data_IF_285416603820
#
_entry.id   IF_285416603820
#
_cell.length_a   1.000
_cell.length_b   1.000
_cell.length_c   1.000
_cell.angle_alpha   90.00
_cell.angle_beta   90.00
_cell.angle_gamma   90.00
#
_symmetry.space_group_name_H-M   'P 1'
#
loop_
_entity.id
_entity.type
_entity.pdbx_description
1 polymer ?
#
# COMPACT_ATOMS: atom_id res chain seq x y z
N UNK A 1 -11.87 13.92 0.43
CA UNK A 1 -11.48 12.36 -0.54
C UNK A 1 -12.36 11.42 -0.16
N UNK A 2 -12.53 10.85 -1.38
CA UNK A 2 -13.13 9.57 -0.71
C UNK A 2 -12.60 8.41 -1.35
N UNK A 3 -12.55 7.50 -0.24
CA UNK A 3 -11.24 6.39 -0.36
C UNK A 3 -12.65 5.47 -0.42
N UNK A 4 -12.18 4.11 -1.11
CA UNK A 4 -13.50 2.84 -1.06
C UNK A 4 -12.13 1.82 -0.79
N UNK A 5 -12.57 1.47 0.30
CA UNK A 5 -12.15 -0.12 1.22
C UNK A 5 -13.12 -1.44 0.45
N UNK A 6 -11.90 -2.37 0.07
CA UNK A 6 -12.44 -3.16 -0.70
C UNK A 6 -12.12 -4.40 0.00
N UNK A 7 -12.80 -4.78 0.68
CA UNK A 7 -13.04 -6.32 1.41
C UNK A 7 -13.49 -7.40 0.80
N UNK A 8 -12.51 -8.23 0.36
CA UNK A 8 -12.83 -9.70 -0.18
C UNK A 8 -11.83 -10.70 -0.12
N UNK A 9 -12.25 -11.60 -0.27
CA UNK A 9 -11.60 -13.39 -0.42
C UNK A 9 -10.34 -13.25 -1.85
N UNK A 10 -9.17 -13.89 -1.29
CA UNK A 10 -8.14 -13.48 -2.24
C UNK A 10 -8.05 -14.96 -2.37
N UNK A 11 -8.34 -15.54 -3.68
CA UNK A 11 -7.71 -16.43 -4.65
C UNK A 11 -6.16 -17.45 -4.02
N UNK A 12 -6.43 -17.98 -2.87
CA UNK A 12 -4.49 -18.40 -2.93
C UNK A 12 -3.68 -18.68 -4.24
N UNK A 13 -2.75 -18.33 -4.52
CA UNK A 13 -1.74 -18.03 -5.53
C UNK A 13 -2.35 -17.82 -6.59
N UNK A 14 -3.68 -17.51 -7.14
CA UNK A 14 -4.35 -17.31 -7.93
C UNK A 14 -4.07 -16.00 -8.83
N UNK A 15 -2.74 -15.73 -9.35
CA UNK A 15 -2.82 -14.36 -9.84
C UNK A 15 -4.20 -13.53 -10.92
N UNK A 16 -4.20 -14.52 -11.81
CA UNK A 16 -5.20 -14.37 -12.78
C UNK A 16 -6.79 -14.02 -12.44
N UNK A 17 -7.39 -15.12 -11.51
CA UNK A 17 -8.35 -14.82 -10.28
C UNK A 17 -8.61 -13.66 -9.56
N UNK A 18 -7.88 -13.11 -9.18
CA UNK A 18 -7.86 -12.03 -8.34
C UNK A 18 -7.65 -10.48 -9.17
N UNK A 19 -6.55 -10.88 -9.90
CA UNK A 19 -6.72 -9.45 -11.00
C UNK A 19 -8.10 -9.12 -11.90
N UNK A 20 -8.16 -10.15 -11.88
CA UNK A 20 -9.89 -10.04 -12.87
C UNK A 20 -10.73 -9.29 -11.88
N UNK A 21 -10.89 -10.15 -10.49
CA UNK A 21 -11.80 -9.87 -9.52
C UNK A 21 -11.58 -7.80 -9.03
N UNK A 22 -10.29 -7.90 -8.98
CA UNK A 22 -9.70 -6.26 -8.18
C UNK A 22 -10.19 -5.58 -9.93
N UNK A 23 -10.07 -5.53 -10.76
CA UNK A 23 -10.05 -4.60 -12.32
C UNK A 23 -11.98 -5.00 -11.91
N UNK A 24 -12.61 -6.02 -11.60
CA UNK A 24 -13.98 -5.26 -11.90
C UNK A 24 -14.62 -4.48 -10.77
N UNK A 25 -14.01 -4.80 -9.71
CA UNK A 25 -14.31 -3.94 -8.48
C UNK A 25 -13.99 -2.82 -8.55
N UNK A 26 -12.84 -1.91 -8.98
CA UNK A 26 -12.05 -0.79 -9.18
C UNK A 26 -13.13 -0.01 -10.45
N UNK A 27 -13.24 -0.82 -11.50
CA UNK A 27 -14.48 -0.27 -12.43
C UNK A 27 -15.39 0.39 -12.16
N UNK A 28 -16.09 -0.76 -11.23
CA UNK A 28 -17.35 -0.14 -10.59
C UNK A 28 -17.05 0.88 -9.69
N UNK A 29 -16.31 1.80 -9.46
CA UNK A 29 -15.55 2.99 -8.75
C UNK A 29 -15.39 4.33 -9.45
N UNK A 30 -15.99 4.14 -10.52
CA UNK A 30 -15.76 5.46 -11.44
C UNK A 30 -16.88 6.39 -11.16
N UNK A 31 -16.40 7.58 -10.70
CA UNK A 31 -16.53 8.59 -10.44
C UNK A 31 -18.09 8.64 -8.77
N UNK A 32 -17.44 7.53 -8.46
CA UNK A 32 -17.59 7.15 -7.18
C UNK A 32 -16.90 7.24 -5.99
N UNK A 33 -15.13 7.11 -6.32
CA UNK A 33 -14.12 6.92 -5.43
C UNK A 33 -13.46 8.02 -6.19
N UNK A 34 -12.01 8.61 -5.46
CA UNK A 34 -10.96 8.90 -5.58
C UNK A 34 -9.96 7.94 -5.43
N UNK A 35 -9.85 7.01 -4.31
CA UNK A 35 -9.07 6.27 -4.00
C UNK A 35 -9.47 4.62 -3.85
N UNK A 36 -9.00 3.45 -3.96
CA UNK A 36 -9.66 2.22 -4.49
C UNK A 36 -8.35 1.89 -3.05
N UNK A 37 -8.51 1.09 -2.10
CA UNK A 37 -7.65 0.37 -1.31
C UNK A 37 -8.14 -1.14 -1.58
N UNK A 38 -7.31 -2.25 -1.78
CA UNK A 38 -7.02 -3.72 -1.56
C UNK A 38 -6.51 -3.86 -0.66
N UNK A 39 -6.37 -5.10 -0.45
CA UNK A 39 -6.26 -5.92 1.15
C UNK A 39 -4.43 -6.54 0.29
N UNK A 40 -3.39 -6.27 1.52
CA UNK A 40 -2.07 -6.61 1.44
C UNK A 40 -1.93 -8.09 -0.26
N UNK A 41 -0.80 -8.10 -0.57
CA UNK A 41 -0.65 -9.14 -1.46
C UNK A 41 -1.93 -9.14 -2.52
N UNK A 42 -3.01 -8.81 -3.00
CA UNK A 42 -4.09 -8.81 -3.13
C UNK A 42 -4.12 -9.55 -4.39
N UNK A 43 -3.30 -9.72 -5.16
CA UNK A 43 -3.10 -10.68 -6.49
C UNK A 43 -2.74 -12.36 -6.08
N UNK A 44 -2.08 -12.14 -4.97
CA UNK A 44 -1.25 -13.58 -4.20
C UNK A 44 -2.26 -14.43 -2.88
N UNK A 45 -2.42 -13.39 -2.00
CA UNK A 45 -2.70 -13.51 -0.77
C UNK A 45 -1.34 -14.05 -0.36
N UNK A 46 -1.04 -13.93 1.04
CA UNK A 46 0.07 -14.29 1.59
C UNK A 46 1.17 -15.25 1.75
N UNK A 47 1.46 -15.35 -0.01
CA UNK A 47 2.09 -16.75 -0.27
C UNK A 47 3.80 -16.21 0.03
N UNK A 48 4.49 -15.87 0.77
CA UNK A 48 5.48 -15.52 1.39
C UNK A 48 6.69 -16.37 0.61
N UNK A 49 6.89 -17.66 0.79
CA UNK A 49 7.17 -19.01 0.36
C UNK A 49 7.20 -19.41 -1.34
N UNK A 50 6.67 -18.30 -2.09
CA UNK A 50 6.39 -18.61 -3.87
C UNK A 50 6.86 -17.58 -4.12
N UNK A 51 8.47 -17.59 -4.63
CA UNK A 51 9.09 -16.77 -5.40
C UNK A 51 8.33 -16.56 -6.73
N UNK A 52 8.28 -17.32 -7.28
CA UNK A 52 7.56 -17.57 -8.66
C UNK A 52 6.17 -16.68 -9.10
N UNK A 53 5.47 -16.25 -7.90
CA UNK A 53 4.81 -15.64 -8.10
C UNK A 53 4.85 -13.70 -8.38
N UNK A 54 5.86 -13.42 -7.96
CA UNK A 54 6.84 -12.22 -8.05
C UNK A 54 6.64 -11.94 -9.34
N UNK A 55 6.50 -10.27 -9.17
CA UNK A 55 6.73 -9.59 -10.60
C UNK A 55 7.37 -8.28 -10.54
N UNK A 56 8.19 -7.79 -11.29
CA UNK A 56 8.65 -6.49 -11.43
C UNK A 56 7.68 -5.30 -11.55
N UNK A 57 7.86 -4.29 -11.33
CA UNK A 57 7.56 -2.73 -11.08
C UNK A 57 6.57 -2.84 -12.53
N UNK A 58 7.25 -3.28 -13.55
CA UNK A 58 7.12 -2.74 -15.01
C UNK A 58 6.06 -4.24 -15.46
N UNK A 59 5.98 -4.97 -14.50
CA UNK A 59 4.84 -6.40 -14.89
C UNK A 59 3.52 -6.55 -15.12
N UNK A 60 2.72 -7.56 -15.21
CA UNK A 60 1.58 -7.26 -15.82
C UNK A 60 0.75 -7.12 -14.70
N UNK A 61 0.83 -7.32 -12.97
CA UNK A 61 0.47 -6.69 -12.01
C UNK A 61 -0.11 -5.15 -12.20
N UNK A 62 0.91 -4.57 -12.70
CA UNK A 62 1.09 -2.81 -12.36
C UNK A 62 0.76 -2.55 -13.60
N UNK A 63 0.67 -3.05 -15.12
CA UNK A 63 -0.06 -2.67 -16.34
C UNK A 63 -1.29 -2.75 -15.96
N UNK A 64 -1.86 -3.85 -15.55
CA UNK A 64 -3.09 -4.04 -15.56
C UNK A 64 -3.69 -2.85 -14.73
N UNK A 65 -3.73 -2.74 -13.85
CA UNK A 65 -3.74 -1.57 -12.67
C UNK A 65 -3.79 -0.22 -13.32
N UNK A 66 -2.69 -0.17 -13.98
CA UNK A 66 -2.71 1.27 -14.30
C UNK A 66 -3.84 1.74 -15.73
N UNK A 67 -3.82 0.93 -16.55
CA UNK A 67 -5.07 0.49 -17.42
C UNK A 67 -6.66 0.83 -16.63
N UNK A 68 -6.78 -0.03 -15.81
CA UNK A 68 -7.94 0.41 -14.88
C UNK A 68 -7.85 1.73 -14.27
N UNK A 69 -7.18 1.77 -13.46
CA UNK A 69 -6.95 3.46 -12.98
C UNK A 69 -7.00 4.39 -14.33
N UNK A 70 -6.46 4.25 -15.13
CA UNK A 70 -6.80 5.34 -16.41
C UNK A 70 -7.99 5.57 -16.82
N UNK A 71 -8.63 4.32 -16.87
CA UNK A 71 -10.32 4.00 -17.19
C UNK A 71 -11.31 4.46 -16.05
N UNK A 72 -10.77 4.45 -15.26
CA UNK A 72 -11.92 4.85 -13.79
C UNK A 72 -11.58 6.18 -13.39
N UNK A 73 -10.23 6.76 -13.38
CA UNK A 73 -10.08 7.49 -12.99
C UNK A 73 -9.77 7.46 -11.48
N UNK A 74 -9.70 6.58 -10.60
CA UNK A 74 -9.52 6.08 -9.49
C UNK A 74 -8.08 5.74 -9.15
N UNK A 75 -7.52 6.22 -8.15
CA UNK A 75 -6.12 5.67 -8.04
C UNK A 75 -6.48 4.36 -7.38
N UNK A 76 -5.26 3.39 -7.37
CA UNK A 76 -5.33 2.11 -6.46
C UNK A 76 -4.17 2.14 -5.40
N UNK A 77 -4.15 1.74 -4.52
CA UNK A 77 -3.52 0.93 -3.44
C UNK A 77 -3.49 -0.30 -2.80
N UNK A 78 -2.29 -0.76 -2.67
CA UNK A 78 -2.68 -2.55 -2.55
C UNK A 78 -0.89 -2.82 -2.19
N UNK A 79 -0.49 -3.72 -2.28
CA UNK A 79 1.34 -4.07 -2.23
C UNK A 79 0.90 -5.54 -2.88
N UNK A 80 2.23 -6.27 -3.35
CA UNK A 80 2.29 -6.82 -4.30
C UNK A 80 3.75 -7.89 -3.83
N UNK A 81 4.22 -8.96 -4.32
CA UNK A 81 5.53 -9.78 -4.11
C UNK A 81 6.00 -9.41 -5.21
N UNK A 82 6.78 -8.43 -5.01
CA UNK A 82 8.24 -7.64 -6.25
C UNK A 82 9.17 -8.37 -6.26
N UNK A 83 9.78 -8.48 -7.57
CA UNK A 83 11.30 -8.70 -7.63
C UNK A 83 12.15 -7.20 -7.25
N UNK A 84 13.46 -7.99 -6.46
CA UNK A 84 14.17 -6.52 -6.83
C UNK A 84 14.34 -5.91 -8.06
N UNK A 85 14.83 -4.59 -7.97
CA UNK A 85 15.19 -3.78 -8.86
C UNK A 85 16.72 -4.01 -9.21
N UNK A 86 16.58 -5.04 -10.41
CA UNK A 86 18.14 -5.07 -10.94
C UNK A 86 18.57 -3.54 -11.02
N UNK A 87 20.11 -3.59 -10.26
CA UNK A 87 21.15 -2.55 -11.09
C UNK A 87 21.53 -3.20 -12.24
N UNK A 88 21.31 -2.93 -13.09
CA UNK A 88 21.20 -2.93 -14.54
C UNK A 88 21.95 -1.48 -14.99
N UNK A 89 22.96 -1.41 -13.99
CA UNK A 89 23.78 0.18 -14.46
C UNK A 89 24.88 0.04 -13.77
N UNK A 90 25.31 -1.43 -14.03
CA UNK A 90 27.24 -1.30 -13.59
C UNK A 90 27.61 -1.15 -14.89
N UNK A 91 28.71 -0.07 -15.20
CA UNK A 91 29.07 0.25 -15.59
C UNK A 91 30.67 -1.00 -16.77
N UNK A 92 30.23 -1.44 -18.05
CA UNK A 92 31.37 -2.09 -18.40
C UNK A 92 32.54 -1.71 -18.30
N UNK A 93 33.37 -2.46 -17.63
CA UNK A 93 34.75 -2.04 -17.43
C UNK A 93 35.79 -3.04 -18.57
N UNK A 94 36.67 -2.53 -19.29
CA UNK A 94 36.89 -3.46 -19.95
C UNK A 94 38.56 -4.35 -19.72
N UNK A 95 38.03 -5.25 -18.75
CA UNK A 95 39.46 -5.52 -18.69
C UNK A 95 39.30 -7.62 -18.41
N UNK A 96 39.34 -8.41 -19.12
CA UNK A 96 39.11 -9.79 -18.98
C UNK A 96 40.29 -10.39 -17.99
N UNK A 97 40.07 -11.36 -17.02
CA UNK A 97 40.86 -11.98 -16.39
C UNK A 97 39.51 -12.56 -15.58
N UNK A 98 39.49 -14.19 -15.69
CA UNK A 98 38.63 -14.63 -14.56
C UNK A 98 39.28 -15.12 -13.47
N UNK A 99 38.78 -14.28 -12.23
CA UNK A 99 39.26 -14.62 -10.70
C UNK A 99 37.89 -15.57 -10.10
N UNK A 100 38.50 -16.71 -9.42
CA UNK A 100 37.77 -18.12 -8.79
C UNK A 100 36.37 -18.08 -8.12
N UNK A 101 36.02 -18.70 -8.30
CA UNK A 101 34.22 -19.38 -8.22
C UNK A 101 34.31 -19.01 -6.36
N UNK A 102 33.88 -17.82 -6.15
CA UNK A 102 33.36 -17.54 -4.96
C UNK A 102 31.72 -17.92 -4.65
N UNK A 103 31.59 -19.09 -3.58
CA UNK A 103 30.04 -19.19 -3.68
C UNK A 103 28.91 -17.90 -3.92
N UNK A 104 28.75 -17.55 -4.78
CA UNK A 104 27.57 -16.48 -5.10
C UNK A 104 26.10 -16.85 -3.91
N UNK A 105 26.22 -16.59 -2.53
CA UNK A 105 24.86 -16.80 -2.31
C UNK A 105 24.54 -15.23 -2.12
N UNK A 106 24.10 -14.39 -2.74
CA UNK A 106 23.46 -13.20 -2.45
C UNK A 106 21.91 -13.62 -3.87
N UNK A 107 21.31 -14.11 -3.81
CA UNK A 107 20.14 -13.91 -4.27
C UNK A 107 19.55 -12.87 -3.77
N UNK A 108 19.31 -11.88 -4.60
CA UNK A 108 18.27 -10.04 -4.07
C UNK A 108 16.97 -11.02 -3.33
N UNK A 109 16.84 -10.30 -2.53
CA UNK A 109 15.40 -11.07 -1.86
C UNK A 109 14.17 -10.08 -2.30
N UNK A 110 12.84 -10.96 -2.33
CA UNK A 110 12.09 -10.35 -2.57
C UNK A 110 11.66 -8.80 -1.76
N UNK A 111 10.27 -8.17 -2.35
CA UNK A 111 9.94 -7.19 -1.49
C UNK A 111 8.36 -6.90 -1.14
N UNK A 112 7.80 -7.04 0.07
CA UNK A 112 6.29 -7.06 -0.14
C UNK A 112 6.28 -5.61 -0.56
N UNK A 113 5.78 -4.80 -1.91
CA UNK A 113 5.81 -3.91 -2.26
C UNK A 113 4.71 -3.08 -2.39
N UNK A 114 4.36 -2.00 -1.40
CA UNK A 114 3.47 -1.37 -0.83
C UNK A 114 3.21 -0.48 -2.42
N UNK A 115 2.44 0.42 -2.87
CA UNK A 115 2.30 1.34 -4.36
C UNK A 115 0.84 1.90 -4.16
N UNK A 116 1.22 2.89 -4.46
CA UNK A 116 0.05 4.24 -5.09
C UNK A 116 -0.14 4.30 -6.68
N UNK A 117 -1.10 3.49 -7.48
CA UNK A 117 -1.38 3.93 -9.10
C UNK A 117 -2.02 5.08 -8.99
N UNK A 118 -1.55 6.12 -9.64
CA UNK A 118 -2.23 7.32 -10.18
C UNK A 118 -3.05 7.27 -11.49
N UNK A 119 -3.97 7.75 -11.72
CA UNK A 119 -4.50 7.85 -13.20
C UNK A 119 -3.67 8.71 -13.98
N UNK A 120 -3.17 8.26 -15.78
CA UNK A 120 -2.64 9.02 -16.20
C UNK A 120 -3.34 10.95 -16.04
N UNK A 121 -2.55 11.57 -16.41
CA UNK A 121 -3.39 13.10 -16.56
C UNK A 121 -3.80 12.67 -17.98
N UNK A 122 -5.13 13.62 -17.67
CA UNK A 122 -5.48 13.26 -19.34
C UNK A 122 -5.01 14.57 -20.25
N UNK A 123 -4.22 14.06 -21.15
CA UNK A 123 -3.80 14.75 -21.94
C UNK A 123 -4.71 15.30 -22.91
N UNK A 124 -5.50 16.39 -22.92
CA UNK A 124 -6.34 17.35 -23.95
C UNK A 124 -5.23 17.70 -24.82
N UNK A 125 -4.72 17.63 -25.32
CA UNK A 125 -3.91 18.09 -26.74
C UNK A 125 -5.05 18.41 -27.85
N UNK A 126 -5.27 19.64 -28.12
CA UNK A 126 -5.90 20.10 -29.43
C UNK A 126 -5.50 19.33 -30.76
N UNK A 127 -4.50 19.32 -30.84
CA UNK A 127 -3.48 18.56 -32.14
C UNK A 127 -2.97 17.14 -32.49
N UNK A 128 -3.71 15.94 -31.37
CA UNK A 128 -3.49 14.69 -31.84
C UNK A 128 -2.16 14.21 -32.04
N UNK A 129 -1.16 14.96 -31.51
CA UNK A 129 0.59 14.65 -31.65
C UNK A 129 1.05 14.60 -30.36
N UNK A 130 1.71 13.06 -29.72
CA UNK A 130 2.15 13.27 -28.42
C UNK A 130 3.95 14.57 -28.43
N UNK A 131 3.42 15.25 -27.48
CA UNK A 131 4.87 16.31 -27.35
C UNK A 131 6.08 15.08 -26.74
N UNK A 132 7.13 14.92 -27.52
CA UNK A 132 7.84 13.96 -26.25
C UNK A 132 8.27 15.05 -25.22
N UNK A 133 7.75 15.04 -24.01
CA UNK A 133 8.79 15.87 -23.20
C UNK A 133 8.91 14.10 -22.03
N UNK A 134 10.22 13.93 -21.24
CA UNK A 134 10.52 13.58 -20.28
C UNK A 134 9.25 14.25 -19.08
N UNK A 135 8.93 12.59 -18.81
CA UNK A 135 7.70 13.63 -17.06
C UNK A 135 9.06 14.11 -16.61
N UNK A 136 8.55 15.56 -15.77
CA UNK A 136 9.28 15.69 -14.81
C UNK A 136 8.92 14.97 -13.46
N UNK A 137 9.69 14.26 -12.88
CA UNK A 137 10.02 13.71 -10.94
C UNK A 137 8.82 13.85 -10.69
N UNK A 138 7.43 14.81 -10.71
CA UNK A 138 6.23 15.11 -10.01
C UNK A 138 5.36 14.65 -10.78
N UNK A 139 5.38 14.00 -11.61
CA UNK A 139 4.17 12.63 -12.18
C UNK A 139 4.33 11.89 -12.45
N UNK A 140 5.07 11.10 -11.75
CA UNK A 140 5.00 9.26 -11.51
C UNK A 140 3.43 8.92 -11.22
N UNK A 141 3.70 7.85 -12.36
CA UNK A 141 2.07 7.31 -11.96
C UNK A 141 2.15 6.34 -11.07
N UNK A 142 3.21 5.84 -10.11
CA UNK A 142 3.33 4.95 -9.67
C UNK A 142 4.18 5.51 -8.62
N UNK A 143 3.84 5.23 -7.42
CA UNK A 143 4.37 5.72 -5.81
C UNK A 143 4.57 4.36 -5.22
N UNK A 144 6.00 4.18 -4.26
CA UNK A 144 6.32 3.22 -4.29
C UNK A 144 6.45 3.33 -2.41
N UNK A 145 6.13 2.29 -1.68
CA UNK A 145 6.67 2.16 -0.55
C UNK A 145 6.63 0.65 0.40
N UNK A 146 7.89 -0.08 0.14
CA UNK A 146 8.04 -0.94 0.60
C UNK A 146 7.77 -1.54 1.68
N UNK A 147 7.66 -2.36 2.44
CA UNK A 147 7.00 -3.38 3.88
C UNK A 147 8.19 -2.90 4.35
N UNK A 148 8.41 -2.25 5.78
CA UNK A 148 9.51 -2.00 7.02
C UNK A 148 9.44 -3.14 8.04
N UNK A 149 8.76 -3.43 8.25
CA UNK A 149 8.40 -4.77 9.50
C UNK A 149 7.97 -5.88 9.09
N UNK A 150 8.58 -6.76 8.50
CA UNK A 150 8.59 -7.93 8.14
C UNK A 150 7.97 -9.15 9.03
N UNK A 151 7.03 -9.81 8.79
CA UNK A 151 6.31 -10.58 9.97
C UNK A 151 7.23 -11.93 9.69
N UNK A 152 8.09 -12.24 10.09
CA UNK A 152 9.25 -12.90 10.63
C UNK A 152 8.89 -14.64 11.58
N UNK A 153 7.82 -14.54 12.05
CA UNK A 153 7.14 -15.40 12.93
C UNK A 153 6.21 -16.34 11.14
N UNK A 154 5.90 -15.77 10.56
CA UNK A 154 5.35 -16.18 9.40
C UNK A 154 6.55 -16.55 8.36
N UNK A 155 7.75 -16.49 8.81
CA UNK A 155 8.76 -16.57 7.91
C UNK A 155 8.76 -15.60 6.38
N UNK A 156 8.52 -14.25 6.70
CA UNK A 156 8.47 -13.45 5.36
C UNK A 156 10.01 -12.71 4.92
N UNK A 157 10.70 -12.71 6.72
CA UNK A 157 12.23 -12.62 6.59
C UNK A 157 12.61 -13.97 5.79
N UNK A 158 12.75 -14.75 5.47
CA UNK A 158 13.29 -15.56 5.09
C UNK A 158 13.40 -15.02 3.56
N UNK A 159 12.48 -14.76 3.01
CA UNK A 159 12.39 -14.32 1.48
C UNK A 159 12.39 -12.87 1.08
N UNK A 160 12.42 -12.10 2.08
CA UNK A 160 11.45 -10.64 1.72
C UNK A 160 12.86 -10.14 2.53
N UNK A 161 13.12 -8.57 1.94
CA UNK A 161 14.15 -7.06 2.41
C UNK A 161 13.05 -6.57 2.63
N UNK A 162 13.65 -5.92 4.16
CA UNK A 162 12.50 -4.78 4.52
C UNK A 162 12.86 -3.43 3.99
N UNK A 163 11.74 -2.31 4.00
CA UNK A 163 12.30 -1.08 3.89
C UNK A 163 13.49 -0.53 4.39
N UNK A 164 13.82 0.66 3.65
CA UNK A 164 15.09 1.70 4.13
C UNK A 164 14.37 2.66 4.77
N UNK A 165 13.72 3.45 3.87
CA UNK A 165 13.08 4.77 4.02
C UNK A 165 11.80 4.87 3.98
N UNK A 166 10.95 5.83 5.01
CA UNK A 166 9.78 5.95 4.41
C UNK A 166 9.20 6.78 3.39
N UNK A 167 8.09 6.18 2.74
CA UNK A 167 7.88 7.39 1.59
C UNK A 167 5.92 7.64 1.98
N UNK A 168 5.87 9.17 1.92
CA UNK A 168 4.88 9.63 1.67
C UNK A 168 4.04 9.97 0.50
N UNK A 169 3.13 8.95 -0.05
CA UNK A 169 2.17 9.69 -1.27
C UNK A 169 1.52 10.73 -0.84
N UNK A 170 1.49 11.27 -2.06
CA UNK A 170 0.47 12.97 -3.06
C UNK A 170 -0.10 12.27 -3.86
N UNK A 171 -1.55 12.46 -3.54
CA UNK A 171 -3.03 12.56 -4.71
C UNK A 171 -3.90 13.32 -4.03
N UNK A 172 -3.68 14.60 -5.17
CA UNK A 172 -5.14 15.52 -5.26
C UNK A 172 -4.69 16.68 -3.86
N UNK A 173 -3.59 16.71 -3.65
CA UNK A 173 -3.15 17.28 -2.79
C UNK A 173 -3.17 17.04 -1.04
N UNK A 174 -3.62 15.47 -1.43
CA UNK A 174 -3.63 15.13 0.11
C UNK A 174 -2.13 14.27 0.36
N UNK A 175 -1.84 13.83 1.73
CA UNK A 175 -0.25 13.26 2.00
C UNK A 175 -0.85 11.86 2.31
N UNK A 176 -0.74 10.76 2.23
CA UNK A 176 -0.87 9.66 2.24
C UNK A 176 0.18 8.71 2.90
N UNK A 177 0.71 8.08 4.05
CA UNK A 177 1.38 7.29 4.28
C UNK A 177 0.60 5.96 4.38
N UNK A 178 1.50 4.58 3.61
CA UNK A 178 0.74 3.49 3.50
C UNK A 178 1.69 2.79 4.30
N UNK A 179 0.65 1.79 4.91
CA UNK A 179 1.33 0.92 6.27
C UNK A 179 0.88 -0.62 5.54
N UNK A 180 1.82 -1.64 5.63
CA UNK A 180 1.68 -2.69 5.14
C UNK A 180 1.54 -3.90 6.24
N UNK A 181 0.20 -3.73 6.40
CA UNK A 181 0.21 -5.14 7.55
C UNK A 181 0.53 -5.22 8.88
N UNK A 182 1.76 -5.97 9.35
CA UNK A 182 2.49 -5.88 10.55
C UNK A 182 3.50 -4.58 10.61
N UNK A 183 3.43 -3.75 9.70
CA UNK A 183 3.89 -2.21 9.91
C UNK A 183 2.91 -1.82 11.04
N UNK A 184 2.04 -1.76 10.96
CA UNK A 184 0.86 -1.45 12.07
C UNK A 184 0.85 -1.61 13.52
N UNK A 185 1.87 -2.53 13.84
CA UNK A 185 2.12 -2.41 14.94
C UNK A 185 3.07 -1.56 15.96
N UNK A 186 4.22 -0.87 14.50
CA UNK A 186 5.18 -0.02 15.29
C UNK A 186 4.99 1.35 15.18
N UNK A 187 4.51 2.16 16.01
CA UNK A 187 4.04 3.81 16.23
C UNK A 187 5.14 4.35 15.53
N UNK A 188 6.84 4.51 16.06
CA UNK A 188 7.81 4.98 15.69
C UNK A 188 7.55 5.04 14.31
N UNK A 189 7.39 3.90 13.36
CA UNK A 189 7.23 4.25 11.84
C UNK A 189 6.05 4.89 11.16
N UNK A 190 4.87 4.83 12.06
CA UNK A 190 3.77 5.66 11.66
C UNK A 190 4.00 6.88 12.15
N UNK A 191 4.54 7.66 12.90
CA UNK A 191 4.62 8.43 13.89
C UNK A 191 4.44 9.80 12.78
N UNK A 192 3.74 10.83 13.23
CA UNK A 192 3.64 11.95 12.36
C UNK A 192 4.37 12.95 13.18
N UNK A 193 5.64 13.68 13.12
CA UNK A 193 6.35 14.56 14.08
C UNK A 193 5.98 15.78 13.83
N UNK A 194 5.65 16.32 12.66
CA UNK A 194 5.49 17.54 12.11
C UNK A 194 3.79 18.09 12.34
N UNK A 195 3.20 17.09 12.52
CA UNK A 195 1.77 17.26 12.53
C UNK A 195 1.31 17.36 11.03
N UNK A 196 1.99 17.93 9.80
CA UNK A 196 1.83 17.65 8.40
C UNK A 196 3.10 16.58 7.82
N UNK A 197 3.13 15.94 8.53
CA UNK A 197 4.15 14.81 7.37
C UNK A 197 2.84 13.80 6.49
N UNK A 198 1.38 13.72 7.32
CA UNK A 198 0.55 13.08 6.18
C UNK A 198 -0.62 13.74 6.64
N UNK A 199 -2.01 13.53 5.92
CA UNK A 199 -3.32 13.34 6.15
C UNK A 199 -3.87 12.15 6.74
N UNK A 200 -3.86 11.28 5.71
CA UNK A 200 -4.53 9.72 5.85
C UNK A 200 -3.46 8.96 5.82
N UNK A 201 -3.87 7.98 6.85
CA UNK A 201 -2.81 6.45 6.74
C UNK A 201 -3.70 5.35 6.41
N UNK A 202 -3.45 4.96 5.36
CA UNK A 202 -3.69 3.62 4.32
C UNK A 202 -3.27 2.29 5.20
N UNK A 203 -4.34 1.44 5.91
CA UNK A 203 -3.45 0.10 5.58
C UNK A 203 -4.06 -1.40 5.05
N UNK A 204 -3.06 -1.75 4.16
CA UNK A 204 -3.65 -2.75 3.86
C UNK A 204 -2.97 -3.74 4.26
N UNK A 205 -3.65 -5.03 4.52
CA UNK A 205 -3.39 -6.23 5.51
C UNK A 205 -3.73 -7.69 5.10
N UNK A 206 -3.19 -8.95 5.47
CA UNK A 206 -3.57 -10.08 5.36
C UNK A 206 -3.48 -10.36 6.67
N UNK A 207 -4.67 -10.03 7.55
CA UNK A 207 -4.43 -10.17 9.15
C UNK A 207 -5.50 -11.03 9.59
N UNK A 208 -4.88 -11.93 10.39
CA UNK A 208 -5.84 -13.25 10.36
C UNK A 208 -6.71 -12.73 11.69
N UNK A 209 -7.87 -13.97 12.12
CA UNK A 209 -9.13 -13.81 12.69
C UNK A 209 -9.00 -14.16 14.49
N UNK A 210 -7.29 -14.79 14.58
CA UNK A 210 -6.99 -15.12 16.07
C UNK A 210 -6.05 -14.00 16.61
N UNK A 211 -5.99 -12.94 15.68
CA UNK A 211 -5.47 -11.90 16.57
C UNK A 211 -5.99 -10.11 15.94
N UNK A 212 -7.06 -10.54 15.64
CA UNK A 212 -8.09 -9.23 15.48
C UNK A 212 -8.65 -8.52 15.95
N UNK A 213 -8.25 -8.51 17.64
CA UNK A 213 -8.51 -7.56 18.61
C UNK A 213 -6.99 -6.86 18.65
N UNK A 214 -6.01 -7.21 17.85
CA UNK A 214 -5.19 -6.31 18.05
C UNK A 214 -4.99 -5.23 16.75
N UNK A 215 -6.13 -5.68 15.30
CA UNK A 215 -6.15 -4.81 14.36
C UNK A 215 -6.60 -3.58 15.12
N UNK A 216 -7.97 -4.35 15.29
CA UNK A 216 -8.77 -3.24 15.71
C UNK A 216 -8.20 -2.16 16.91
N UNK A 217 -7.51 -2.11 17.98
CA UNK A 217 -6.72 -1.55 18.91
C UNK A 217 -5.73 -0.40 18.08
N UNK A 218 -5.05 -1.67 17.18
CA UNK A 218 -3.98 -0.37 16.50
C UNK A 218 -4.34 0.53 15.45
N UNK A 219 -5.32 0.17 14.66
CA UNK A 219 -5.99 0.99 13.61
C UNK A 219 -6.58 1.72 14.39
N UNK A 220 -7.17 2.55 16.09
CA UNK A 220 -7.54 3.00 16.51
C UNK A 220 -6.74 4.43 17.20
N UNK A 221 -5.54 3.21 17.64
CA UNK A 221 -4.62 3.89 18.18
C UNK A 221 -3.89 4.73 17.53
N UNK A 222 -3.63 4.05 15.64
CA UNK A 222 -2.76 4.82 14.88
C UNK A 222 -3.78 6.53 14.32
N UNK A 223 -4.83 6.20 14.55
CA UNK A 223 -5.52 7.62 14.05
C UNK A 223 -5.45 8.81 15.46
N UNK A 224 -5.71 8.36 16.67
CA UNK A 224 -5.82 8.68 17.92
C UNK A 224 -3.80 9.74 17.72
N UNK A 225 -3.34 8.82 17.74
CA UNK A 225 -1.68 9.49 18.14
C UNK A 225 -1.36 10.05 17.33
N UNK A 226 -2.16 9.92 15.93
CA UNK A 226 -1.31 10.94 14.80
C UNK A 226 -2.15 12.31 14.55
N UNK A 227 -3.65 12.42 14.98
CA UNK A 227 -4.45 12.82 14.49
C UNK A 227 -4.49 13.03 12.89
N UNK A 228 -5.15 12.07 12.49
CA UNK A 228 -5.30 11.52 11.07
C UNK A 228 -6.51 10.57 10.66
N UNK A 229 -7.03 10.37 9.42
CA UNK A 229 -8.02 9.60 9.22
C UNK A 229 -6.83 8.34 8.94
N UNK A 230 -8.21 7.54 9.18
CA UNK A 230 -7.42 6.13 8.62
C UNK A 230 -8.32 5.13 7.83
N UNK A 231 -7.94 4.33 7.34
CA UNK A 231 -8.39 3.56 6.07
C UNK A 231 -7.93 2.14 6.60
N UNK A 232 -8.44 1.39 6.41
CA UNK A 232 -7.60 0.02 7.19
C UNK A 232 -8.47 -0.95 6.32
N UNK A 233 -7.80 -1.72 5.32
CA UNK A 233 -8.60 -2.86 4.59
C UNK A 233 -7.62 -3.99 4.80
N UNK A 234 -8.22 -5.24 5.03
CA UNK A 234 -7.88 -6.43 5.44
C UNK A 234 -8.60 -7.22 4.48
N UNK A 235 -8.25 -8.88 4.15
CA UNK A 235 -9.38 -10.08 3.41
C UNK A 235 -10.04 -10.61 4.51
N UNK A 236 -10.68 -11.22 3.89
CA UNK A 236 -11.86 -11.96 4.03
C UNK A 236 -11.60 -13.79 3.66
N UNK A 237 -12.45 -14.74 4.39
CA UNK A 237 -12.19 -16.20 3.50
C UNK A 237 -10.84 -16.91 4.51
N UNK A 238 -10.42 -18.08 3.73
CA UNK A 238 -9.41 -18.85 4.00
C UNK A 238 -8.07 -18.81 3.70
N UNK A 239 -7.08 -18.82 3.80
CA UNK A 239 -5.74 -18.90 2.89
C UNK A 239 -5.27 -20.61 2.80
N UNK A 240 -4.67 -20.85 1.86
CA UNK A 240 -3.81 -21.98 1.51
C UNK A 240 -2.71 -22.69 3.13
N UNK A 241 -2.80 -21.91 4.04
CA UNK A 241 -1.88 -22.39 5.18
C UNK A 241 -3.03 -22.58 6.28
N UNK A 242 -4.31 -22.79 5.92
CA UNK A 242 -5.36 -22.64 7.30
C UNK A 242 -5.49 -21.42 8.30
N UNK A 243 -5.27 -20.62 7.34
CA UNK A 243 -5.74 -19.09 8.81
C UNK A 243 -6.96 -18.83 8.19
N UNK A 244 -7.88 -18.13 8.94
CA UNK A 244 -8.71 -17.98 8.80
C UNK A 244 -8.83 -16.08 8.59
N UNK A 245 -9.78 -15.41 7.96
CA UNK A 245 -9.66 -14.12 7.97
C UNK A 245 -10.55 -13.36 7.88
N UNK A 246 -11.11 -12.85 8.89
CA UNK A 246 -12.74 -12.11 9.33
C UNK A 246 -13.22 -10.76 8.80
N UNK A 247 -12.04 -9.78 8.12
CA UNK A 247 -11.88 -8.60 7.62
C UNK A 247 -11.63 -7.62 8.73
N UNK A 248 -12.75 -7.18 9.66
CA UNK A 248 -12.71 -5.66 10.27
C UNK A 248 -12.15 -4.56 9.40
N UNK A 249 -12.07 -4.71 7.97
CA UNK A 249 -11.79 -3.15 7.01
C UNK A 249 -12.82 -2.34 7.81
N UNK A 250 -11.79 -0.62 8.18
CA UNK A 250 -13.16 -0.03 8.50
C UNK A 250 -11.84 1.54 8.70
N UNK A 251 -13.13 2.34 8.35
CA UNK A 251 -11.92 3.88 8.53
C UNK A 251 -12.97 4.44 9.69
N UNK A 252 -11.97 5.24 10.38
CA UNK A 252 -11.92 6.25 11.33
C UNK A 252 -11.94 7.86 10.71
N UNK A 253 -12.68 8.34 11.71
CA UNK A 253 -12.18 9.90 11.93
C UNK A 253 -11.34 10.53 12.58
N UNK A 254 -10.78 11.33 12.62
CA UNK A 254 -9.63 12.28 14.03
C UNK A 254 -10.26 12.03 15.20
N UNK A 255 -11.49 11.52 15.75
CA UNK A 255 -12.11 11.47 16.89
C UNK A 255 -12.82 9.88 16.95
N UNK A 256 -12.03 8.95 16.24
CA UNK A 256 -12.67 7.68 16.73
C UNK A 256 -14.01 7.17 16.04
N UNK A 257 -14.63 8.11 15.20
CA UNK A 257 -15.95 7.65 14.80
C UNK A 257 -15.90 7.10 13.51
N UNK A 258 -16.63 6.03 13.30
CA UNK A 258 -16.57 4.84 12.24
C UNK A 258 -16.91 5.65 11.18
N UNK A 259 -16.58 6.13 9.82
CA UNK A 259 -17.36 6.51 8.77
C UNK A 259 -17.45 5.46 7.56
N UNK A 260 -17.00 4.13 8.03
CA UNK A 260 -17.45 3.19 7.67
C UNK A 260 -16.92 1.56 8.47
N UNK A 261 -17.71 0.76 8.03
CA UNK A 261 -17.07 -0.32 9.21
C UNK A 261 -17.77 -1.65 8.43
N UNK A 262 -16.74 -2.46 8.39
CA UNK A 262 -17.39 -4.02 7.57
C UNK A 262 -17.51 -5.34 9.05
N UNK A 263 -18.67 -5.51 8.83
CA UNK A 263 -18.80 -7.20 9.54
C UNK A 263 -17.85 -7.99 9.33
N UNK A 264 -18.18 -9.44 11.04
CA UNK A 264 -17.38 -10.87 10.62
C UNK A 264 -17.70 -11.10 9.06
N UNK A 265 -16.48 -11.60 8.87
CA UNK A 265 -16.21 -12.14 6.75
C UNK A 265 -17.77 -11.51 5.91
N UNK A 266 -17.62 -10.57 5.86
CA UNK A 266 -18.83 -9.19 5.12
C UNK A 266 -17.64 -9.16 4.07
N UNK A 267 -17.81 -9.46 2.60
CA UNK A 267 -17.52 -9.15 1.97
C UNK A 267 -18.07 -7.97 1.00
N UNK A 268 -17.09 -7.35 0.33
CA UNK A 268 -17.78 -5.87 -0.26
C UNK A 268 -17.03 -4.92 -0.51
N UNK A 269 -17.53 -3.35 -0.97
CA UNK A 269 -16.78 -2.06 -1.20
C UNK A 269 -17.59 -1.00 -0.30
N UNK A 270 -16.85 -0.22 0.72
CA UNK A 270 -17.65 0.74 1.26
C UNK A 270 -16.52 1.82 0.88
N UNK A 271 -17.39 3.03 0.83
CA UNK A 271 -16.41 4.25 0.38
C UNK A 271 -16.68 5.46 1.55
N UNK A 272 -14.96 5.74 2.41
CA UNK A 272 -15.45 6.52 3.24
C UNK A 272 -15.11 7.90 2.82
N UNK A 273 -16.21 9.29 3.04
CA UNK A 273 -15.35 10.67 2.27
C UNK A 273 -14.70 11.28 3.62
N UNK A 274 -13.47 11.65 3.00
CA UNK A 274 -12.59 12.21 4.18
C UNK A 274 -12.79 13.86 3.89
N UNK A 275 -13.11 14.68 4.93
CA UNK A 275 -12.64 15.95 4.98
C UNK A 275 -11.38 16.40 5.02
N UNK A 276 -10.46 16.52 4.49
CA UNK A 276 -9.15 17.12 5.28
C UNK A 276 -9.18 18.82 4.85
N UNK A 277 -10.29 19.66 5.23
CA UNK A 277 -10.38 20.86 5.64
C UNK A 277 -11.06 20.80 6.95
N UNK A 278 -11.53 20.05 7.20
CA UNK A 278 -11.61 19.46 8.76
C UNK A 278 -10.76 18.74 9.91
N UNK A 279 -9.38 18.30 8.80
CA UNK A 279 -8.79 17.86 9.83
C UNK A 279 -8.01 18.84 9.66
N UNK A 280 -7.16 19.47 9.05
CA UNK A 280 -6.47 20.47 9.50
C UNK A 280 -6.96 21.89 10.41
N UNK A 281 -8.47 22.00 10.43
CA UNK A 281 -8.76 22.61 11.54
C UNK A 281 -9.14 21.88 12.95
N UNK A 282 -8.92 20.45 12.80
CA UNK A 282 -9.01 20.21 14.06
C UNK A 282 -7.49 20.56 14.70
N UNK A 283 -6.29 19.80 13.63
CA UNK A 283 -4.66 20.16 14.34
C UNK A 283 -4.53 21.50 14.83
N UNK A 284 -5.35 22.53 14.25
CA UNK A 284 -4.91 23.64 14.73
C UNK A 284 -5.08 23.80 15.49
N UNK A 285 -6.67 23.61 16.17
CA UNK A 285 -7.55 23.80 17.53
C UNK A 285 -6.58 22.79 18.66
N UNK A 286 -6.37 21.64 18.18
CA UNK A 286 -5.45 20.66 19.15
C UNK A 286 -3.99 20.59 18.54
N UNK A 287 -3.54 21.29 18.90
CA UNK A 287 -1.83 20.82 17.91
C UNK A 287 -0.83 19.98 18.87
N UNK A 288 -1.59 18.61 18.97
CA UNK A 288 -0.92 17.90 20.30
C UNK A 288 0.73 17.76 19.15
N UNK A 289 1.03 17.76 17.97
CA UNK A 289 1.98 17.75 17.43
C UNK A 289 3.09 18.36 17.79
N UNK A 290 2.77 19.72 18.72
CA UNK A 290 3.70 20.50 19.04
C UNK A 290 4.49 20.03 20.93
N UNK A 291 3.46 18.95 21.22
CA UNK A 291 4.15 18.38 22.49
C UNK A 291 4.88 17.03 21.79
N UNK A 292 5.05 16.52 21.02
CA UNK A 292 6.14 15.19 20.51
C UNK A 292 7.34 15.44 20.95
N UNK A 293 7.95 14.10 21.21
CA UNK A 293 9.16 13.80 21.32
C UNK A 293 9.92 13.71 20.01
N UNK A 294 11.21 14.28 19.73
CA UNK A 294 11.83 14.19 18.69
C UNK A 294 12.75 13.17 18.39
N UNK A 295 12.73 12.00 17.47
CA UNK A 295 13.81 11.23 17.02
C UNK A 295 13.66 10.93 15.44
N UNK A 296 14.89 10.16 15.63
CA UNK A 296 15.20 9.75 14.34
C UNK A 296 15.27 8.19 14.16
N UNK A 297 15.05 7.44 13.35
CA UNK A 297 15.04 6.27 13.30
C UNK A 297 16.27 6.09 12.12
N UNK A 298 17.26 5.40 12.79
CA UNK A 298 18.47 4.49 12.78
C UNK A 298 18.31 3.41 11.47
N UNK A 299 19.08 2.86 10.42
CA UNK A 299 18.91 2.36 9.51
C UNK A 299 19.45 0.90 10.29
#
# INVERSE_FOLDING_TARGET
MRVALLQYSIAWADKETNLRLAEQRIAALAGKADVAVLPEMFATGFCTDHPELAETVDGDIIRRLQAVADKSGVAIVSSFICLPISNSAASHSPSGRPIGRTPSNSQAKLRNRGFMIKPSPITNSPSGRPIGGTPSNSEASIEIQDKRHLYAHGGEDLFFQPAEERCIFEYQGVKILLLVCYDLRFPVWARNQSGSDYDIILVVANWPDIRIQYWDALIAARATENQCYIAAVNCVGDDGMGLHYNGHSVAYDTRLQPIVSFADDEEGTKIADFDIAKLHHFREVLPLWKDVDHFEIKK
#
